data_IF_946459342922
#
_entry.id   IF_946459342922
#
_cell.length_a   1.000
_cell.length_b   1.000
_cell.length_c   1.000
_cell.angle_alpha   90.00
_cell.angle_beta   90.00
_cell.angle_gamma   90.00
#
_symmetry.space_group_name_H-M   'P 1'
#
loop_
_entity.id
_entity.type
_entity.pdbx_description
1 polymer ?
#
# COMPACT_ATOMS: atom_id res chain seq x y z
N UNK A 1 45.02 -8.43 -26.08
CA UNK A 1 44.23 -8.77 -26.93
C UNK A 1 42.96 -7.28 -27.07
N UNK A 2 42.51 -7.16 -28.16
CA UNK A 2 41.66 -5.67 -28.23
C UNK A 2 40.32 -6.41 -28.26
N UNK A 3 39.01 -5.87 -27.25
CA UNK A 3 38.34 -6.44 -27.49
C UNK A 3 37.25 -6.21 -28.48
N UNK A 4 36.93 -7.38 -29.49
CA UNK A 4 35.97 -7.07 -30.94
C UNK A 4 34.58 -6.57 -30.42
N UNK A 5 34.26 -5.07 -31.01
CA UNK A 5 33.09 -4.30 -31.15
C UNK A 5 32.33 -4.78 -31.93
N UNK A 6 30.77 -5.45 -31.21
CA UNK A 6 30.25 -5.76 -32.56
C UNK A 6 29.04 -4.89 -33.33
N UNK A 7 29.75 -4.70 -34.19
CA UNK A 7 29.08 -3.97 -35.23
C UNK A 7 27.42 -4.23 -35.19
N UNK A 8 26.72 -3.46 -34.35
CA UNK A 8 25.44 -3.72 -34.56
C UNK A 8 24.43 -3.34 -35.80
N UNK A 9 25.19 -2.73 -36.47
CA UNK A 9 24.19 -1.44 -37.58
C UNK A 9 22.99 -2.85 -38.68
N UNK A 10 23.75 -3.87 -38.97
CA UNK A 10 22.58 -4.70 -39.43
C UNK A 10 21.15 -5.39 -38.71
N UNK A 11 21.15 -4.87 -37.09
CA UNK A 11 20.38 -5.30 -36.28
C UNK A 11 19.08 -3.77 -36.25
N UNK A 12 19.26 -2.99 -36.62
CA UNK A 12 18.93 -1.40 -36.16
C UNK A 12 17.74 -1.17 -37.47
N UNK A 13 17.84 -1.73 -38.78
CA UNK A 13 16.96 -1.39 -39.74
C UNK A 13 15.56 -2.46 -39.49
N UNK A 14 15.42 -3.13 -38.66
CA UNK A 14 13.74 -4.11 -38.30
C UNK A 14 13.08 -3.43 -37.28
N UNK A 15 14.08 -2.41 -35.93
CA UNK A 15 13.33 -2.45 -35.09
C UNK A 15 12.39 -1.22 -34.98
N UNK A 16 11.29 -1.62 -34.94
CA UNK A 16 9.90 -0.17 -34.42
C UNK A 16 10.38 0.84 -33.35
N UNK A 17 9.90 2.05 -33.47
CA UNK A 17 10.10 2.73 -32.23
C UNK A 17 9.50 2.43 -31.20
N UNK A 18 8.70 1.60 -31.02
CA UNK A 18 8.50 1.45 -29.57
C UNK A 18 9.56 0.23 -29.13
N UNK A 19 10.16 -0.53 -29.90
CA UNK A 19 10.93 -1.94 -29.81
C UNK A 19 12.46 -0.78 -29.30
N UNK A 20 12.61 0.17 -30.44
CA UNK A 20 13.81 1.40 -29.95
C UNK A 20 13.61 1.84 -28.67
N UNK A 21 12.79 2.15 -27.94
CA UNK A 21 12.39 2.81 -26.94
C UNK A 21 12.47 1.86 -25.34
N UNK A 22 12.08 0.56 -26.13
CA UNK A 22 12.19 -0.35 -25.07
C UNK A 22 13.36 -0.88 -24.83
N UNK A 23 14.60 -0.75 -25.93
CA UNK A 23 16.09 -0.84 -25.86
C UNK A 23 16.76 -0.28 -25.38
N UNK A 24 16.21 0.94 -25.44
CA UNK A 24 17.05 1.82 -24.68
C UNK A 24 16.85 1.84 -22.88
N UNK A 25 15.44 1.23 -22.72
CA UNK A 25 15.45 0.69 -21.63
C UNK A 25 16.13 -0.07 -20.76
N UNK A 26 16.11 -1.06 -21.74
CA UNK A 26 17.15 -2.26 -21.32
C UNK A 26 18.26 -1.68 -20.76
N UNK A 27 19.35 -0.87 -21.87
CA UNK A 27 20.32 -0.22 -21.88
C UNK A 27 20.65 0.33 -20.36
N UNK A 28 19.96 1.18 -19.97
CA UNK A 28 19.47 2.06 -18.94
C UNK A 28 19.74 1.28 -18.03
N UNK A 29 18.99 0.04 -17.62
CA UNK A 29 19.28 -0.85 -16.33
C UNK A 29 20.44 -2.13 -16.45
N UNK A 30 20.79 -2.02 -17.96
CA UNK A 30 22.17 -3.19 -17.65
C UNK A 30 23.35 -1.72 -17.05
N UNK A 31 23.21 -0.36 -17.85
CA UNK A 31 25.03 0.27 -17.34
C UNK A 31 24.19 0.80 -15.91
N UNK A 32 22.82 0.89 -15.43
CA UNK A 32 22.66 1.48 -14.12
C UNK A 32 23.08 1.56 -12.76
N UNK A 33 23.04 2.05 -11.95
CA UNK A 33 22.87 1.98 -10.41
C UNK A 33 22.50 1.60 -9.51
N UNK A 34 22.13 0.78 -8.95
CA UNK A 34 21.30 -0.34 -7.87
C UNK A 34 21.64 0.26 -6.76
N UNK A 35 20.39 1.79 -6.65
CA UNK A 35 20.28 1.95 -4.95
C UNK A 35 19.28 1.11 -3.69
N UNK A 36 20.37 0.49 -2.90
CA UNK A 36 19.40 0.00 -1.86
C UNK A 36 18.84 1.08 -0.45
N UNK A 37 17.59 1.12 -0.31
CA UNK A 37 17.34 2.31 1.14
C UNK A 37 16.72 1.65 2.03
N UNK A 38 16.98 1.59 3.15
CA UNK A 38 16.27 1.36 4.37
C UNK A 38 15.72 2.88 5.08
N UNK A 39 14.62 2.98 4.96
CA UNK A 39 13.50 4.32 5.28
C UNK A 39 12.99 4.11 6.68
N UNK A 40 14.02 5.45 7.76
CA UNK A 40 13.22 5.51 8.65
C UNK A 40 12.32 7.09 9.14
N UNK A 41 12.15 7.49 9.95
CA UNK A 41 10.75 8.46 9.61
C UNK A 41 11.94 10.08 9.75
N UNK A 42 13.14 9.77 9.97
CA UNK A 42 13.50 10.79 10.15
C UNK A 42 15.00 10.83 9.84
N UNK A 43 15.34 10.14 9.10
CA UNK A 43 16.89 9.21 8.16
C UNK A 43 16.49 7.88 7.44
N UNK A 44 17.35 8.51 6.15
CA UNK A 44 17.13 7.06 5.25
C UNK A 44 18.57 6.76 5.37
N UNK A 45 19.23 5.33 4.72
CA UNK A 45 20.18 4.41 5.46
C UNK A 45 20.66 4.18 3.72
N UNK A 46 21.28 4.41 2.88
CA UNK A 46 21.40 3.99 1.76
C UNK A 46 22.68 3.03 1.11
N UNK A 47 22.59 2.57 0.45
CA UNK A 47 23.76 1.45 -0.47
C UNK A 47 23.42 1.54 -2.26
N UNK A 48 24.09 2.38 -2.52
CA UNK A 48 24.46 2.30 -3.89
C UNK A 48 25.82 1.81 -4.71
N UNK A 49 25.27 0.76 -5.27
CA UNK A 49 25.94 0.02 -6.32
C UNK A 49 26.35 0.17 -7.34
N UNK A 50 27.42 0.16 -8.47
CA UNK A 50 27.54 0.04 -9.31
C UNK A 50 26.90 -1.48 -10.23
N UNK A 51 27.68 -1.51 -11.76
CA UNK A 51 27.06 -3.02 -12.67
C UNK A 51 27.79 -4.16 -12.20
N UNK A 52 29.31 -3.51 -11.38
CA UNK A 52 30.05 -4.91 -11.04
C UNK A 52 29.77 -4.96 -9.67
N UNK A 53 29.04 -4.61 -8.86
CA UNK A 53 28.04 -5.08 -7.37
C UNK A 53 29.79 -4.26 -6.55
N UNK A 54 30.30 -2.90 -7.00
CA UNK A 54 31.00 -2.59 -5.73
C UNK A 54 30.15 -1.20 -5.25
N UNK A 55 30.69 -1.42 -3.84
CA UNK A 55 29.67 -0.25 -3.26
C UNK A 55 29.97 1.42 -3.47
N UNK A 56 29.59 1.81 -4.51
CA UNK A 56 30.01 3.40 -4.52
C UNK A 56 30.09 4.31 -3.88
N UNK A 57 29.02 4.07 -2.71
CA UNK A 57 28.63 5.41 -1.57
C UNK A 57 27.18 4.18 -0.97
N UNK A 58 27.93 4.37 0.66
CA UNK A 58 26.93 3.87 1.92
C UNK A 58 26.90 4.92 2.82
N UNK A 59 25.59 5.61 3.19
CA UNK A 59 25.48 6.30 4.28
C UNK A 59 24.08 6.95 4.49
N UNK A 60 24.22 6.88 5.54
CA UNK A 60 22.55 8.02 6.44
C UNK A 60 22.64 9.49 5.91
N UNK A 61 21.23 9.88 5.46
CA UNK A 61 21.11 11.16 4.65
C UNK A 61 19.68 11.05 5.60
N UNK A 62 19.65 12.57 6.31
CA UNK A 62 18.53 13.46 6.77
C UNK A 62 17.13 13.10 6.05
N UNK A 63 16.10 12.90 6.91
CA UNK A 63 14.71 13.43 5.59
C UNK A 63 14.41 14.68 5.61
N UNK A 64 14.72 15.50 6.21
CA UNK A 64 14.80 16.71 6.01
C UNK A 64 14.64 17.15 4.57
N UNK A 65 13.10 18.03 4.09
CA UNK A 65 13.27 18.06 2.82
C UNK A 65 14.10 19.21 1.92
N UNK A 66 15.40 19.80 2.45
CA UNK A 66 16.24 20.86 2.30
C UNK A 66 17.63 19.43 1.62
N UNK A 67 17.93 18.75 3.11
CA UNK A 67 19.09 17.98 3.25
C UNK A 67 18.77 16.66 2.35
N UNK A 68 17.46 16.29 2.18
CA UNK A 68 17.36 15.27 1.02
C UNK A 68 17.02 15.30 -0.42
N UNK A 69 16.94 16.41 -0.66
CA UNK A 69 17.21 17.60 -2.29
C UNK A 69 18.55 17.58 -2.53
N UNK A 70 19.04 18.21 -1.61
CA UNK A 70 20.65 18.47 -2.17
C UNK A 70 21.56 16.84 -2.14
N UNK A 71 20.72 15.97 -1.44
CA UNK A 71 21.62 14.41 -1.61
C UNK A 71 21.21 13.90 -3.22
N UNK A 72 19.71 13.98 -3.32
CA UNK A 72 19.70 13.42 -4.54
C UNK A 72 20.09 14.07 -5.63
N UNK A 73 20.13 15.30 -5.42
CA UNK A 73 20.64 16.57 -6.60
C UNK A 73 22.34 16.35 -6.94
N UNK A 74 23.13 16.04 -5.81
CA UNK A 74 24.28 15.80 -5.76
C UNK A 74 24.55 14.29 -6.53
N UNK A 75 23.76 13.10 -5.89
CA UNK A 75 23.76 11.68 -6.58
C UNK A 75 23.79 12.06 -8.13
N UNK A 76 22.38 12.36 -8.47
CA UNK A 76 22.42 12.60 -10.08
C UNK A 76 23.59 12.97 -10.87
N UNK A 77 24.29 14.89 -10.08
CA UNK A 77 25.02 15.45 -11.18
C UNK A 77 26.44 14.46 -11.08
N UNK A 78 26.86 13.97 -10.04
CA UNK A 78 28.31 13.28 -9.54
C UNK A 78 28.31 11.99 -10.14
N UNK A 79 27.12 10.88 -10.06
CA UNK A 79 27.42 9.55 -10.41
C UNK A 79 26.52 9.04 -11.81
N UNK A 80 25.18 10.24 -11.97
CA UNK A 80 24.67 10.29 -13.56
C UNK A 80 25.18 10.91 -14.25
N UNK A 81 25.85 11.93 -14.29
CA UNK A 81 26.32 12.63 -15.54
C UNK A 81 25.91 12.32 -16.79
N UNK A 82 26.46 10.74 -16.94
CA UNK A 82 26.87 10.67 -18.37
C UNK A 82 25.04 10.14 -18.94
N UNK A 83 23.98 10.79 -18.74
CA UNK A 83 22.58 10.62 -18.37
C UNK A 83 22.16 9.22 -18.35
N UNK A 84 23.09 8.22 -17.19
CA UNK A 84 22.65 7.27 -16.52
C UNK A 84 21.65 7.21 -15.26
N UNK A 85 20.83 6.07 -15.36
CA UNK A 85 19.74 6.24 -14.63
C UNK A 85 20.14 5.45 -13.25
N UNK A 86 19.12 4.77 -12.56
CA UNK A 86 18.76 3.76 -11.30
C UNK A 86 17.86 3.24 -10.60
N UNK A 87 18.11 2.27 -10.56
CA UNK A 87 16.62 1.20 -9.97
C UNK A 87 17.24 1.71 -8.43
N UNK A 88 15.81 1.52 -7.74
CA UNK A 88 15.55 1.69 -6.07
C UNK A 88 15.01 0.70 -5.68
N UNK A 89 15.29 -0.19 -4.87
CA UNK A 89 14.52 -0.98 -3.63
C UNK A 89 14.10 -0.43 -2.09
N UNK A 90 13.04 -0.46 -1.70
CA UNK A 90 13.02 0.12 -0.39
C UNK A 90 11.44 -1.36 0.17
N UNK A 91 11.73 -1.09 1.70
CA UNK A 91 10.98 -2.13 2.35
C UNK A 91 9.54 -0.99 2.38
N UNK A 92 8.50 -1.82 2.59
CA UNK A 92 7.49 -1.47 2.62
C UNK A 92 7.12 -0.81 3.95
N UNK A 93 7.13 0.31 4.03
CA UNK A 93 6.43 1.15 5.15
C UNK A 93 5.45 2.07 5.18
N UNK A 94 4.99 2.39 6.03
CA UNK A 94 3.40 3.35 5.75
C UNK A 94 3.63 4.44 5.66
N UNK A 95 4.82 4.95 5.29
CA UNK A 95 5.55 6.32 4.36
C UNK A 95 6.18 5.90 2.99
N UNK A 96 6.08 5.54 2.45
CA UNK A 96 7.13 5.34 1.57
C UNK A 96 6.53 6.53 0.08
N UNK A 97 5.33 6.88 0.59
CA UNK A 97 4.81 7.63 -1.03
C UNK A 97 5.61 8.81 -1.35
N UNK A 98 6.03 10.00 -0.56
CA UNK A 98 7.05 11.05 -0.84
C UNK A 98 8.47 10.50 -1.15
N UNK A 99 9.10 9.32 -0.89
CA UNK A 99 10.20 9.27 -1.19
C UNK A 99 9.99 8.44 -2.58
N UNK A 100 8.76 7.34 -3.02
CA UNK A 100 8.90 7.26 -4.61
C UNK A 100 8.60 8.11 -5.38
N UNK A 101 7.88 9.03 -4.87
CA UNK A 101 7.68 10.44 -5.96
C UNK A 101 8.95 11.07 -5.86
N UNK A 102 9.89 11.31 -4.98
CA UNK A 102 11.10 12.02 -5.48
C UNK A 102 11.93 10.98 -6.11
N UNK A 103 12.22 10.02 -6.13
CA UNK A 103 12.69 9.06 -6.20
C UNK A 103 12.71 9.02 -8.43
N UNK A 104 11.30 9.13 -8.53
CA UNK A 104 11.10 9.41 -9.87
C UNK A 104 11.23 10.82 -10.06
N UNK A 105 11.31 11.72 -9.41
CA UNK A 105 11.66 13.05 -9.99
C UNK A 105 13.20 13.10 -10.25
N UNK A 106 14.26 12.46 -9.36
CA UNK A 106 15.32 11.95 -9.90
C UNK A 106 16.46 11.06 -10.57
N UNK A 107 15.54 10.62 -11.74
CA UNK A 107 15.91 9.81 -12.78
C UNK A 107 15.75 8.17 -12.65
N UNK A 108 14.82 7.95 -11.11
CA UNK A 108 15.15 6.23 -10.92
C UNK A 108 13.94 5.78 -11.81
N UNK A 109 14.05 4.99 -12.89
CA UNK A 109 13.53 4.40 -13.63
C UNK A 109 13.08 3.18 -13.16
N UNK A 110 12.84 2.69 -12.30
CA UNK A 110 12.29 1.75 -11.41
C UNK A 110 12.67 1.85 -9.62
N UNK A 111 11.26 1.25 -9.26
CA UNK A 111 11.57 1.81 -7.82
C UNK A 111 10.58 0.56 -7.37
N UNK A 112 11.71 -0.60 -6.82
CA UNK A 112 10.85 -1.73 -5.98
C UNK A 112 10.61 -1.54 -4.81
N UNK A 113 9.51 -2.13 -4.54
CA UNK A 113 8.93 -2.09 -2.73
C UNK A 113 8.62 -3.84 -2.70
N UNK A 114 9.81 -4.12 -1.35
CA UNK A 114 9.70 -5.61 -1.25
C UNK A 114 8.78 -5.61 0.31
N UNK A 115 8.48 -6.72 0.80
CA UNK A 115 7.86 -6.59 1.85
C UNK A 115 8.88 -7.19 3.21
N UNK A 116 8.88 -6.53 3.75
CA UNK A 116 10.25 -6.95 5.04
C UNK A 116 10.06 -8.23 5.65
N UNK A 117 11.86 -9.04 5.91
CA UNK A 117 12.06 -10.08 6.38
C UNK A 117 12.11 -10.33 7.45
N UNK A 118 10.87 -10.57 8.25
CA UNK A 118 10.68 -10.18 9.36
C UNK A 118 11.65 -11.78 10.53
N UNK A 119 12.00 -12.52 9.76
CA UNK A 119 12.76 -13.29 10.65
C UNK A 119 14.61 -13.28 10.42
N UNK A 120 15.39 -12.16 10.59
CA UNK A 120 15.89 -11.55 10.56
C UNK A 120 16.47 -11.11 12.27
N UNK A 121 17.00 -11.67 12.41
CA UNK A 121 17.56 -11.47 14.39
C UNK A 121 18.20 -10.21 14.59
N UNK A 122 19.27 -10.11 13.59
CA UNK A 122 19.90 -8.74 14.05
C UNK A 122 20.45 -7.70 12.66
N UNK A 123 19.15 -6.83 12.89
CA UNK A 123 18.88 -5.85 12.07
C UNK A 123 20.10 -4.36 12.68
N UNK A 124 20.85 -3.92 11.17
CA UNK A 124 21.02 -2.52 11.51
C UNK A 124 21.01 -1.98 10.21
N UNK A 125 20.50 -0.49 10.20
CA UNK A 125 20.56 0.06 9.38
C UNK A 125 21.18 -0.37 7.81
N UNK A 126 22.50 0.01 8.46
CA UNK A 126 23.74 -0.19 7.37
C UNK A 126 23.80 -1.49 6.51
N UNK A 127 23.25 -2.30 7.20
CA UNK A 127 23.66 -3.79 6.61
C UNK A 127 22.40 -4.29 6.00
N UNK A 128 21.05 -3.25 6.15
CA UNK A 128 19.89 -3.53 5.67
C UNK A 128 20.09 -2.53 4.47
N UNK A 129 20.15 -1.57 4.43
CA UNK A 129 20.61 -1.14 2.46
C UNK A 129 21.42 -1.54 2.15
N UNK A 130 22.63 -1.94 2.48
CA UNK A 130 23.51 -3.07 1.78
C UNK A 130 22.97 -4.40 1.24
N UNK A 131 22.34 -5.20 1.98
CA UNK A 131 21.57 -6.27 1.52
C UNK A 131 20.40 -6.01 0.56
N UNK A 132 19.66 -4.94 0.46
CA UNK A 132 18.46 -4.44 -0.08
C UNK A 132 19.65 -3.93 -1.57
N UNK A 133 20.16 -3.05 -2.14
CA UNK A 133 21.20 -2.96 -3.10
C UNK A 133 21.82 -4.02 -3.54
N UNK A 134 22.34 -5.00 -2.48
CA UNK A 134 22.95 -6.35 -3.35
C UNK A 134 21.54 -7.19 -4.26
N UNK A 135 20.52 -7.47 -3.25
CA UNK A 135 19.39 -8.21 -4.03
C UNK A 135 18.85 -7.26 -5.43
N UNK A 136 18.89 -6.01 -5.52
CA UNK A 136 18.87 -5.40 -6.69
C UNK A 136 20.16 -6.51 -7.78
N UNK A 137 21.40 -6.18 -7.47
CA UNK A 137 22.08 -6.22 -8.35
C UNK A 137 22.51 -7.53 -8.67
N UNK A 138 22.32 -8.86 -8.04
CA UNK A 138 22.38 -10.11 -8.09
C UNK A 138 20.79 -10.35 -8.83
N UNK A 139 19.73 -9.50 -9.00
CA UNK A 139 18.47 -9.98 -9.55
C UNK A 139 18.49 -9.13 -11.07
N UNK A 140 19.62 -8.37 -11.52
CA UNK A 140 20.06 -7.25 -12.36
C UNK A 140 19.34 -8.12 -13.63
N UNK A 141 19.93 -8.85 -13.97
CA UNK A 141 19.35 -9.81 -15.45
C UNK A 141 18.01 -10.12 -15.49
N UNK A 142 17.35 -10.19 -14.70
CA UNK A 142 15.93 -10.60 -14.53
C UNK A 142 15.26 -9.87 -14.34
N UNK A 143 15.48 -8.18 -13.95
CA UNK A 143 14.89 -7.28 -13.80
C UNK A 143 14.96 -6.82 -15.47
N UNK A 144 16.16 -6.62 -15.94
CA UNK A 144 16.25 -6.41 -17.34
C UNK A 144 14.99 -7.10 -18.12
N UNK A 145 14.97 -8.29 -17.82
CA UNK A 145 13.90 -9.59 -18.55
C UNK A 145 12.52 -9.11 -18.44
N UNK A 146 12.00 -8.12 -17.13
CA UNK A 146 10.48 -7.79 -16.61
C UNK A 146 10.58 -8.59 -15.40
N UNK A 147 11.22 -9.67 -15.39
CA UNK A 147 10.93 -10.77 -14.25
C UNK A 147 10.85 -10.07 -12.82
N UNK A 148 10.10 -10.80 -12.01
CA UNK A 148 9.98 -10.09 -10.41
C UNK A 148 11.07 -10.93 -9.86
N UNK A 149 12.33 -9.86 -8.74
CA UNK A 149 12.98 -10.23 -8.00
C UNK A 149 12.73 -11.39 -7.53
N UNK A 150 13.79 -12.08 -7.63
CA UNK A 150 13.81 -13.38 -6.78
C UNK A 150 14.64 -13.42 -5.10
N UNK A 151 13.74 -13.96 -4.19
CA UNK A 151 13.97 -14.49 -2.74
C UNK A 151 12.95 -13.41 -2.24
N UNK A 152 12.42 -12.54 -2.74
CA UNK A 152 11.73 -11.66 -1.69
C UNK A 152 9.79 -11.72 -1.94
N UNK A 153 9.26 -10.75 -1.30
CA UNK A 153 7.92 -10.55 -1.99
C UNK A 153 8.03 -9.29 -2.43
N UNK A 154 7.43 -9.03 -3.62
CA UNK A 154 7.71 -7.76 -4.16
C UNK A 154 6.15 -7.15 -4.38
N UNK A 155 6.18 -5.90 -3.47
CA UNK A 155 4.91 -5.33 -3.65
C UNK A 155 4.44 -4.08 -5.00
N UNK A 156 3.15 -4.38 -5.54
CA UNK A 156 2.94 -3.27 -6.40
C UNK A 156 2.99 -2.01 -5.97
N UNK A 157 3.11 -1.29 -6.42
CA UNK A 157 3.12 0.22 -6.28
C UNK A 157 1.69 0.89 -6.51
N UNK A 158 1.15 0.82 -6.35
CA UNK A 158 -0.65 1.18 -6.73
C UNK A 158 -0.03 2.76 -8.07
N UNK A 159 -1.24 2.94 -8.70
CA UNK A 159 -1.46 4.20 -9.12
C UNK A 159 -1.85 5.38 -7.98
N UNK A 160 -1.40 6.61 -8.15
CA UNK A 160 -2.18 7.92 -7.69
C UNK A 160 -3.95 7.79 -7.43
N UNK A 161 -4.18 7.20 -7.90
CA UNK A 161 -5.91 7.30 -7.96
C UNK A 161 -6.28 5.95 -7.35
N UNK A 162 -5.82 5.06 -7.35
CA UNK A 162 -5.93 3.89 -6.43
C UNK A 162 -5.23 4.05 -4.88
N UNK A 163 -4.04 5.01 -4.98
CA UNK A 163 -3.62 5.28 -3.64
C UNK A 163 -4.63 6.03 -2.44
N UNK A 164 -5.32 7.31 -3.41
CA UNK A 164 -6.75 7.90 -3.26
C UNK A 164 -7.44 7.21 -2.34
N UNK A 165 -8.17 6.25 -3.59
CA UNK A 165 -9.05 5.49 -3.28
C UNK A 165 -8.97 4.33 -2.06
N UNK A 166 -7.99 4.03 -1.95
CA UNK A 166 -7.62 3.26 -0.80
C UNK A 166 -7.23 4.20 0.66
N UNK A 167 -7.00 5.37 0.45
CA UNK A 167 -6.40 6.71 1.35
C UNK A 167 -8.28 6.66 1.91
N UNK A 168 -8.89 7.11 0.84
CA UNK A 168 -10.19 7.25 1.61
C UNK A 168 -11.42 6.45 1.95
N UNK A 169 -10.83 5.32 1.08
CA UNK A 169 -12.15 4.21 1.71
C UNK A 169 -11.64 3.60 3.33
N UNK A 170 -10.19 4.30 3.58
CA UNK A 170 -9.66 3.66 4.85
C UNK A 170 -9.97 4.85 5.66
N UNK A 171 -10.19 5.96 5.45
CA UNK A 171 -10.98 7.39 6.54
C UNK A 171 -12.21 6.83 6.79
N UNK A 172 -13.30 6.33 5.37
CA UNK A 172 -14.84 5.82 5.97
C UNK A 172 -14.88 4.66 6.70
N UNK A 173 -13.89 4.06 6.76
CA UNK A 173 -14.08 2.78 7.63
C UNK A 173 -13.40 3.28 9.33
N UNK A 174 -12.86 3.57 9.43
CA UNK A 174 -12.24 4.36 10.20
C UNK A 174 -13.63 5.34 11.27
N UNK A 175 -14.01 6.11 10.55
CA UNK A 175 -15.16 7.09 11.23
C UNK A 175 -16.34 6.18 11.26
N UNK A 176 -16.74 4.99 10.47
CA UNK A 176 -17.48 3.73 11.24
C UNK A 176 -16.66 3.31 12.38
N UNK A 177 -15.99 3.00 12.45
CA UNK A 177 -15.65 2.15 13.44
C UNK A 177 -15.59 3.40 14.93
N UNK A 178 -15.36 4.86 15.17
CA UNK A 178 -15.52 5.48 15.32
C UNK A 178 -16.81 5.90 15.97
N UNK A 179 -18.07 6.02 15.09
CA UNK A 179 -19.32 5.67 15.51
C UNK A 179 -20.13 4.63 16.40
N UNK A 180 -19.57 3.50 15.99
CA UNK A 180 -19.65 2.27 16.81
C UNK A 180 -19.43 2.42 17.80
N UNK A 181 -18.11 2.79 18.51
CA UNK A 181 -17.25 3.43 19.64
C UNK A 181 -18.77 4.24 20.70
N UNK A 182 -19.21 5.45 19.94
CA UNK A 182 -19.77 6.53 20.36
C UNK A 182 -21.30 5.77 20.65
N UNK A 183 -21.42 5.60 19.75
CA UNK A 183 -22.56 4.11 19.91
C UNK A 183 -22.88 3.25 21.12
N UNK A 184 -22.05 2.51 21.33
CA UNK A 184 -21.18 2.04 22.40
C UNK A 184 -21.85 2.20 24.18
N UNK A 185 -21.36 3.51 24.04
CA UNK A 185 -20.89 4.36 25.13
C UNK A 185 -22.07 4.68 25.38
N UNK A 186 -23.23 5.52 24.58
CA UNK A 186 -24.38 6.15 24.59
C UNK A 186 -25.43 4.55 25.55
N UNK A 187 -25.23 3.24 24.60
CA UNK A 187 -26.05 2.20 25.39
C UNK A 187 -25.14 1.72 26.52
N UNK A 188 -24.18 2.03 26.75
CA UNK A 188 -23.56 1.65 28.12
C UNK A 188 -23.97 2.50 28.89
N UNK A 189 -24.14 3.86 28.74
CA UNK A 189 -24.74 4.45 30.04
C UNK A 189 -26.24 4.31 30.15
N UNK A 190 -27.07 4.05 29.00
CA UNK A 190 -28.35 3.83 29.25
C UNK A 190 -28.32 2.04 30.25
N UNK A 191 -27.77 1.50 29.51
CA UNK A 191 -27.81 0.60 30.42
C UNK A 191 -27.71 0.29 32.15
N UNK A 192 -26.52 1.69 32.37
CA UNK A 192 -26.21 1.86 34.09
C UNK A 192 -27.44 2.41 34.17
N UNK A 193 -28.10 3.06 33.88
CA UNK A 193 -29.31 3.74 34.25
C UNK A 193 -30.46 3.03 33.98
N UNK A 194 -30.85 1.34 33.46
CA UNK A 194 -31.76 1.12 33.45
C UNK A 194 -33.05 1.52 32.28
N UNK A 195 -32.37 2.80 31.34
CA UNK A 195 -33.34 3.29 30.58
C UNK A 195 -32.83 2.31 29.07
N UNK A 196 -32.10 1.69 29.13
CA UNK A 196 -32.30 0.91 27.61
C UNK A 196 -33.01 0.03 27.14
N UNK A 197 -34.16 0.20 27.70
CA UNK A 197 -35.96 -0.25 27.52
C UNK A 197 -36.62 0.58 27.23
N UNK A 198 -36.37 1.66 27.41
CA UNK A 198 -37.47 3.05 27.37
C UNK A 198 -37.00 3.34 25.76
N UNK A 199 -36.07 2.97 25.01
CA UNK A 199 -35.42 3.63 23.98
C UNK A 199 -36.63 3.49 23.10
N UNK A 200 -36.99 4.48 22.40
CA UNK A 200 -38.20 4.38 21.25
C UNK A 200 -37.76 3.24 19.85
N UNK A 201 -37.08 3.03 19.88
CA UNK A 201 -36.42 2.19 18.55
C UNK A 201 -35.51 0.98 18.64
N UNK A 202 -35.68 0.14 18.34
CA UNK A 202 -34.82 -0.94 18.71
C UNK A 202 -33.18 -0.86 17.60
N UNK A 203 -33.36 0.02 16.33
CA UNK A 203 -31.71 0.21 15.86
C UNK A 203 -32.01 1.70 16.07
N UNK A 204 -30.18 1.91 16.50
CA UNK A 204 -30.08 2.90 17.03
C UNK A 204 -28.50 3.61 16.48
N UNK A 205 -28.28 4.21 15.88
CA UNK A 205 -28.63 5.60 15.88
C UNK A 205 -29.92 5.99 14.68
N UNK A 206 -31.40 6.12 15.57
CA UNK A 206 -32.02 7.09 14.27
C UNK A 206 -32.45 8.20 15.13
N UNK A 207 -32.80 8.94 14.23
CA UNK A 207 -33.56 10.75 14.51
C UNK A 207 -34.46 10.84 15.69
N UNK A 208 -35.35 9.75 15.79
CA UNK A 208 -36.00 9.54 16.89
C UNK A 208 -35.30 8.92 18.66
N UNK A 209 -34.92 8.48 18.18
CA UNK A 209 -34.26 8.33 19.11
C UNK A 209 -32.76 9.32 19.87
N UNK A 210 -32.71 9.85 18.74
CA UNK A 210 -31.65 11.08 19.19
C UNK A 210 -31.96 12.07 19.66
N UNK A 211 -33.16 12.65 19.46
CA UNK A 211 -34.87 13.36 19.87
C UNK A 211 -34.35 12.70 21.47
N UNK A 212 -35.00 11.38 21.49
CA UNK A 212 -35.27 11.26 23.19
C UNK A 212 -34.48 11.46 23.57
N UNK A 213 -32.91 10.75 23.01
CA UNK A 213 -31.65 11.03 24.04
C UNK A 213 -31.56 12.50 24.85
N UNK A 214 -31.79 13.96 23.46
CA UNK A 214 -31.52 15.41 24.01
C UNK A 214 -32.49 15.50 24.98
N UNK A 215 -33.92 15.14 25.35
CA UNK A 215 -34.87 14.79 26.58
C UNK A 215 -34.80 14.18 27.73
N UNK A 216 -33.67 13.06 27.67
CA UNK A 216 -33.51 12.84 28.79
C UNK A 216 -33.16 13.72 29.85
N UNK A 217 -33.30 13.28 31.39
CA UNK A 217 -32.57 13.65 32.42
C UNK A 217 -31.81 12.63 33.19
N UNK A 218 -30.72 13.02 33.29
CA UNK A 218 -29.30 12.23 33.91
C UNK A 218 -28.80 13.09 34.63
N UNK A 219 -28.27 12.24 35.85
CA UNK A 219 -27.40 12.84 37.12
C UNK A 219 -26.39 13.79 35.87
N UNK A 220 -25.98 14.86 37.04
CA UNK A 220 -25.16 16.09 36.03
C UNK A 220 -24.33 15.65 35.06
N UNK A 221 -22.90 14.65 35.54
CA UNK A 221 -21.95 14.30 34.89
C UNK A 221 -22.16 13.45 33.71
N UNK A 222 -23.31 12.42 34.42
CA UNK A 222 -23.96 11.47 33.06
C UNK A 222 -24.08 12.65 31.88
N UNK A 223 -24.76 13.53 32.37
CA UNK A 223 -26.21 14.33 31.31
C UNK A 223 -24.90 15.41 30.31
N UNK A 224 -23.86 15.61 31.03
CA UNK A 224 -22.63 16.98 30.59
C UNK A 224 -21.95 15.38 29.85
N UNK A 225 -21.98 13.87 29.95
CA UNK A 225 -21.24 13.37 28.90
C UNK A 225 -22.16 13.05 27.59
N UNK A 226 -23.56 12.67 28.41
CA UNK A 226 -24.31 12.09 26.76
C UNK A 226 -23.92 13.44 26.03
N UNK A 227 -24.29 14.23 26.43
CA UNK A 227 -23.94 15.68 25.82
C UNK A 227 -23.32 16.16 24.83
N UNK A 228 -21.94 15.66 25.32
CA UNK A 228 -21.10 15.55 24.44
C UNK A 228 -20.88 14.46 23.71
N UNK A 229 -21.57 13.08 24.18
CA UNK A 229 -21.80 12.28 23.01
C UNK A 229 -23.06 12.15 21.77
N UNK A 230 -23.59 13.05 21.91
CA UNK A 230 -24.46 13.13 20.96
C UNK A 230 -24.06 14.19 20.10
N UNK A 231 -22.94 15.37 20.30
CA UNK A 231 -22.41 16.18 19.45
C UNK A 231 -21.49 15.65 18.65
N UNK A 232 -20.37 14.37 19.12
CA UNK A 232 -19.57 13.78 18.35
C UNK A 232 -20.21 12.76 17.75
N UNK A 233 -21.70 12.19 17.97
CA UNK A 233 -22.22 11.48 17.40
C UNK A 233 -22.65 11.83 15.74
N UNK A 234 -23.05 13.56 15.76
CA UNK A 234 -23.67 14.65 14.94
C UNK A 234 -22.47 14.90 13.70
N UNK A 235 -21.62 14.76 14.55
CA UNK A 235 -20.28 14.77 13.79
C UNK A 235 -19.85 14.03 12.75
N UNK A 236 -19.65 12.87 13.79
CA UNK A 236 -19.10 11.50 12.90
C UNK A 236 -19.96 11.11 11.85
N UNK A 237 -21.27 11.71 11.75
CA UNK A 237 -22.37 11.21 10.92
C UNK A 237 -22.58 12.20 9.82
N UNK A 238 -22.49 13.35 9.37
CA UNK A 238 -21.84 14.45 9.10
C UNK A 238 -20.42 13.84 8.14
N UNK A 239 -19.78 13.39 8.66
CA UNK A 239 -18.01 13.17 8.09
C UNK A 239 -18.23 11.65 7.03
N UNK A 240 -18.97 10.61 7.79
CA UNK A 240 -19.55 9.43 7.31
C UNK A 240 -20.34 10.05 5.61
N UNK A 241 -21.20 10.63 5.97
CA UNK A 241 -21.75 10.97 4.60
C UNK A 241 -20.95 11.74 3.60
N UNK A 242 -20.29 13.01 3.77
CA UNK A 242 -19.40 13.16 3.12
C UNK A 242 -18.13 12.43 2.31
N UNK A 243 -18.11 11.35 2.92
CA UNK A 243 -17.28 10.12 2.71
C UNK A 243 -17.88 9.35 1.71
N UNK A 244 -19.19 9.01 1.94
CA UNK A 244 -19.37 8.40 0.90
C UNK A 244 -20.16 9.05 -0.07
N UNK A 245 -20.40 10.65 -0.01
CA UNK A 245 -20.45 11.42 -1.43
C UNK A 245 -19.09 11.24 -2.43
N UNK A 246 -18.02 11.27 -1.79
CA UNK A 246 -16.73 11.29 -2.24
C UNK A 246 -16.43 10.13 -2.97
N UNK A 247 -16.90 8.61 -2.03
CA UNK A 247 -16.61 7.62 -2.71
C UNK A 247 -17.41 6.79 -3.79
N UNK A 248 -18.62 7.90 -3.58
CA UNK A 248 -19.43 7.69 -5.17
C UNK A 248 -19.28 8.28 -6.27
N UNK A 249 -18.85 9.14 -6.09
CA UNK A 249 -18.25 9.86 -7.40
C UNK A 249 -16.78 9.62 -7.82
N UNK A 250 -16.34 8.89 -7.23
CA UNK A 250 -15.02 8.01 -7.22
C UNK A 250 -15.68 6.67 -8.11
N UNK A 251 -16.63 5.94 -7.13
CA UNK A 251 -16.99 4.56 -7.87
C UNK A 251 -17.82 4.96 -9.28
N UNK A 252 -18.85 5.62 -9.40
CA UNK A 252 -19.18 6.22 -10.73
C UNK A 252 -17.72 6.34 -11.78
N UNK A 253 -16.89 6.86 -11.48
CA UNK A 253 -15.68 7.01 -12.55
C UNK A 253 -14.87 5.72 -13.08
N UNK A 254 -15.25 4.32 -12.02
CA UNK A 254 -14.45 3.02 -11.79
C UNK A 254 -15.06 2.43 -12.81
N UNK A 255 -14.78 1.78 -13.86
CA UNK A 255 -15.39 0.41 -14.73
C UNK A 255 -15.38 -0.44 -13.81
N UNK A 256 -14.00 -0.96 -13.26
CA UNK A 256 -13.79 -1.93 -12.49
C UNK A 256 -14.85 -2.05 -11.16
N UNK A 257 -14.87 -0.64 -10.77
CA UNK A 257 -16.09 -0.39 -9.42
C UNK A 257 -17.35 -1.28 -9.89
N UNK A 258 -18.00 -0.67 -11.26
CA UNK A 258 -19.14 -1.10 -12.11
C UNK A 258 -19.05 -2.18 -11.85
N UNK A 259 -18.18 -3.15 -12.60
CA UNK A 259 -18.18 -4.52 -12.67
C UNK A 259 -18.55 -4.97 -11.01
N UNK A 260 -17.94 -4.55 -10.26
CA UNK A 260 -18.00 -5.42 -9.09
C UNK A 260 -19.55 -4.63 -8.02
N UNK A 261 -20.23 -3.56 -8.53
CA UNK A 261 -21.70 -3.56 -8.20
C UNK A 261 -22.87 -3.80 -8.68
N UNK A 262 -22.48 -5.02 -9.97
CA UNK A 262 -23.36 -6.08 -10.35
C UNK A 262 -23.31 -7.26 -9.19
N UNK A 263 -22.29 -7.11 -8.62
CA UNK A 263 -22.63 -8.29 -7.38
C UNK A 263 -24.11 -8.07 -6.44
N UNK A 264 -24.71 -8.75 -5.97
CA UNK A 264 -25.19 -8.57 -4.74
C UNK A 264 -24.67 -8.20 -3.80
N UNK A 265 -25.19 -7.59 -2.36
CA UNK A 265 -24.71 -7.15 -1.62
C UNK A 265 -23.40 -5.99 -1.87
N UNK A 266 -22.89 -5.47 -2.71
CA UNK A 266 -21.65 -4.65 -2.98
C UNK A 266 -22.60 -3.46 -3.32
N UNK A 267 -21.84 -2.73 -2.56
CA UNK A 267 -22.52 -1.07 -2.49
C UNK A 267 -20.50 -0.39 -3.25
N UNK A 268 -20.95 1.10 -3.26
CA UNK A 268 -19.62 2.17 -3.76
C UNK A 268 -18.70 1.73 -2.81
N UNK A 269 -18.87 1.84 -1.59
CA UNK A 269 -17.70 1.42 -0.16
C UNK A 269 -17.09 0.12 -1.13
N UNK A 270 -17.85 -0.51 -0.68
CA UNK A 270 -16.92 -1.94 -0.99
C UNK A 270 -16.60 -2.28 -2.87
N UNK A 271 -17.31 -1.94 -3.53
CA UNK A 271 -16.83 -1.51 -4.87
C UNK A 271 -15.50 -1.07 -4.79
N UNK A 272 -15.51 0.32 -4.79
CA UNK A 272 -14.39 1.22 -4.45
C UNK A 272 -13.09 0.77 -3.98
N UNK A 273 -13.44 0.35 -2.48
CA UNK A 273 -12.39 -0.58 -1.84
C UNK A 273 -11.66 -1.80 -2.47
N UNK A 274 -12.27 -2.14 -2.96
CA UNK A 274 -11.97 -4.15 -3.65
C UNK A 274 -10.69 -3.09 -4.93
N UNK A 275 -11.87 -2.78 -5.85
CA UNK A 275 -11.51 -2.27 -6.99
C UNK A 275 -9.81 -1.69 -6.79
N UNK A 276 -9.46 -0.67 -5.76
CA UNK A 276 -8.35 0.02 -5.92
C UNK A 276 -7.30 -0.70 -5.17
N UNK A 277 -7.62 -2.24 -4.39
CA UNK A 277 -6.84 -3.04 -3.55
C UNK A 277 -6.60 -3.89 -4.68
N UNK A 278 -6.95 -3.88 -5.83
CA UNK A 278 -7.09 -5.08 -7.34
C UNK A 278 -6.19 -4.33 -7.78
N UNK A 279 -6.22 -2.89 -7.95
CA UNK A 279 -5.38 -2.22 -9.23
C UNK A 279 -5.26 -2.86 -10.72
N UNK A 280 -4.10 -3.24 -11.25
CA UNK A 280 -4.37 -3.75 -12.57
C UNK A 280 -4.40 -5.20 -12.33
N UNK A 281 -5.84 -5.74 -13.03
CA UNK A 281 -6.02 -7.05 -13.02
C UNK A 281 -5.57 -8.14 -13.64
N UNK A 282 -4.55 -7.68 -14.50
CA UNK A 282 -3.88 -8.49 -15.58
C UNK A 282 -2.51 -9.43 -14.85
N UNK A 283 -2.00 -8.36 -13.69
CA UNK A 283 -1.00 -8.78 -12.60
C UNK A 283 -1.72 -9.83 -12.29
N UNK A 284 -2.82 -10.53 -11.97
CA UNK A 284 -3.30 -11.94 -12.07
C UNK A 284 -4.12 -12.51 -12.87
N UNK A 285 -2.99 -13.79 -12.96
CA UNK A 285 -3.12 -14.53 -14.44
C UNK A 285 -4.31 -15.91 -13.87
N UNK A 286 -4.25 -15.76 -12.59
CA UNK A 286 -5.68 -16.81 -12.09
C UNK A 286 -6.35 -16.05 -10.84
N UNK A 287 -7.96 -16.34 -10.81
CA UNK A 287 -8.68 -16.12 -9.33
C UNK A 287 -8.11 -16.72 -8.13
N UNK A 288 -7.30 -17.37 -8.44
CA UNK A 288 -6.30 -18.13 -7.01
C UNK A 288 -5.15 -17.03 -6.97
N UNK A 289 -4.22 -16.33 -7.66
CA UNK A 289 -3.35 -15.76 -7.39
C UNK A 289 -3.85 -14.61 -6.67
N UNK A 290 -5.13 -14.15 -6.87
CA UNK A 290 -5.81 -12.57 -5.91
C UNK A 290 -5.97 -13.11 -4.82
N UNK A 291 -6.85 -14.39 -4.62
CA UNK A 291 -7.25 -14.80 -3.63
C UNK A 291 -5.93 -15.63 -2.23
N UNK A 292 -4.65 -15.82 -3.24
CA UNK A 292 -3.46 -16.05 -2.35
C UNK A 292 -3.23 -14.33 -1.81
N UNK A 293 -3.17 -13.39 -3.07
CA UNK A 293 -2.14 -12.20 -2.50
C UNK A 293 -3.55 -11.53 -1.50
N UNK A 294 -4.22 -11.53 -1.38
CA UNK A 294 -5.30 -11.34 0.16
C UNK A 294 -5.13 -12.18 0.87
N UNK A 295 -4.38 -13.26 0.96
CA UNK A 295 -4.05 -14.15 2.56
C UNK A 295 -5.30 -14.90 2.44
N UNK A 296 -6.03 -15.19 1.39
CA UNK A 296 -7.11 -16.21 1.86
C UNK A 296 -7.35 -17.85 1.51
N UNK A 297 -6.04 -17.95 1.21
CA UNK A 297 -5.53 -19.32 0.84
C UNK A 297 -4.84 -19.88 2.04
N UNK A 298 -5.36 -20.88 2.78
CA UNK A 298 -5.09 -21.57 3.34
C UNK A 298 -3.42 -21.90 3.62
N UNK A 299 -2.83 -21.72 5.11
CA UNK A 299 -1.13 -22.29 5.02
C UNK A 299 -0.98 -23.60 5.01
N UNK A 300 -0.01 -24.40 4.45
CA UNK A 300 0.35 -25.58 4.22
C UNK A 300 1.24 -25.51 5.38
N UNK A 301 0.89 -26.59 5.90
CA UNK A 301 2.15 -27.48 7.07
C UNK A 301 2.74 -29.11 6.91
N UNK A 302 3.56 -29.20 5.58
CA UNK A 302 3.78 -30.01 5.10
C UNK A 302 5.39 -30.35 5.54
N UNK A 303 5.54 -31.45 6.64
CA UNK A 303 6.78 -32.32 7.13
C UNK A 303 6.75 -33.63 6.72
N UNK A 304 7.21 -34.15 5.93
CA UNK A 304 7.76 -35.42 5.68
C UNK A 304 6.53 -36.16 4.81
N UNK A 305 6.40 -37.53 4.94
CA UNK A 305 5.38 -38.26 3.90
C UNK A 305 4.07 -38.00 4.44
N UNK A 306 3.68 -37.02 5.58
CA UNK A 306 2.36 -36.95 5.54
C UNK A 306 0.99 -35.86 4.66
N UNK A 307 0.33 -36.55 4.98
CA UNK A 307 -0.57 -35.72 4.03
C UNK A 307 -0.33 -34.18 4.33
N UNK A 308 -1.12 -33.54 3.03
CA UNK A 308 -0.98 -32.23 3.25
C UNK A 308 -2.54 -31.39 4.68
N UNK A 309 -1.87 -30.88 5.71
CA UNK A 309 -2.37 -30.50 6.32
C UNK A 309 -2.69 -28.97 6.33
N UNK A 310 -3.76 -28.79 6.09
CA UNK A 310 -4.43 -27.22 5.85
C UNK A 310 -4.50 -26.65 6.91
N UNK A 311 -4.13 -25.94 7.15
CA UNK A 311 -4.07 -24.80 8.45
C UNK A 311 -5.23 -23.52 8.37
N UNK A 312 -5.09 -22.91 8.83
CA UNK A 312 -5.92 -21.68 9.05
C UNK A 312 -5.49 -20.87 7.38
N UNK A 313 -6.41 -19.53 6.96
CA UNK A 313 -5.91 -18.86 5.94
C UNK A 313 -4.56 -17.98 6.16
N UNK A 314 -3.68 -18.04 5.30
CA UNK A 314 -2.48 -17.02 5.68
C UNK A 314 -2.04 -15.66 6.06
N UNK A 315 -3.67 -14.57 6.36
CA UNK A 315 -3.82 -13.53 6.60
C UNK A 315 -2.21 -12.53 5.77
N UNK A 316 -1.74 -13.22 4.71
CA UNK A 316 -0.87 -12.73 4.10
C UNK A 316 -1.19 -11.42 3.48
N UNK A 317 -1.78 -10.03 3.53
CA UNK A 317 -2.28 -9.15 2.48
C UNK A 317 -3.39 -8.66 3.33
N UNK A 318 -3.90 -7.89 2.39
CA UNK A 318 -5.01 -6.77 2.52
C UNK A 318 -6.16 -7.02 3.82
N UNK A 319 -6.23 -6.69 4.96
CA UNK A 319 -7.33 -7.28 6.18
C UNK A 319 -8.35 -6.55 5.76
N UNK A 320 -8.28 -5.27 5.07
CA UNK A 320 -9.71 -4.39 4.56
C UNK A 320 -10.23 -5.54 3.65
N UNK A 321 -9.63 -5.91 2.45
CA UNK A 321 -10.05 -7.07 1.75
C UNK A 321 -11.03 -8.23 2.01
N UNK A 322 -10.06 -8.48 2.79
CA UNK A 322 -10.83 -9.99 3.78
C UNK A 322 -11.79 -9.20 4.81
N UNK A 323 -11.80 -8.46 4.95
CA UNK A 323 -12.88 -7.73 5.71
C UNK A 323 -13.99 -7.11 4.63
N UNK A 324 -14.44 -7.02 3.82
CA UNK A 324 -14.90 -6.55 3.33
C UNK A 324 -15.37 -7.74 2.24
N UNK A 325 -15.02 -8.62 2.09
CA UNK A 325 -15.73 -9.97 1.37
C UNK A 325 -16.44 -10.44 2.52
N UNK A 326 -15.86 -10.44 3.85
CA UNK A 326 -16.69 -11.71 4.79
C UNK A 326 -17.67 -10.25 4.95
N UNK A 327 -17.71 -9.19 4.74
CA UNK A 327 -19.25 -8.29 4.57
C UNK A 327 -20.32 -8.67 3.72
N UNK A 328 -19.58 -9.41 2.56
CA UNK A 328 -20.43 -9.41 1.59
C UNK A 328 -20.93 -10.57 1.59
N UNK A 329 -20.91 -11.91 2.22
CA UNK A 329 -20.93 -13.37 1.92
C UNK A 329 -22.19 -13.30 3.19
N UNK A 330 -22.15 -12.48 4.18
CA UNK A 330 -23.14 -12.08 5.37
C UNK A 330 -24.51 -11.62 4.57
#
# INVERSE_FOLDING_TARGET
MPCVGMNLAPILGLITRGQFQHLKRYHALISGAHLGIDQHARQITISLRDDQGDVLQARQVSTQPKKINDFFQRLTRERLSNGESFVAVLEVCGFNDWLIRMLQDYRCEKVILIQPDDRKKRKTDRRDAAALSELLWVNRTRLLQGKPVRGVRQVDIACTVDQENRRLTTLRKGAGQARTRIVNKIKHMLRRHNLIWDMPTKRFPTQRAIAWLKKLVLPAIDQLEMNHLLVDLEHIQQRIQELEEAIGERCGTSEDAAILLSIPGVASFTATSLACRVGRVERFPRSHSLANYWGLTPGCRNSGEKQQRLGSITKAGSGMARWLLGQVTL
#
